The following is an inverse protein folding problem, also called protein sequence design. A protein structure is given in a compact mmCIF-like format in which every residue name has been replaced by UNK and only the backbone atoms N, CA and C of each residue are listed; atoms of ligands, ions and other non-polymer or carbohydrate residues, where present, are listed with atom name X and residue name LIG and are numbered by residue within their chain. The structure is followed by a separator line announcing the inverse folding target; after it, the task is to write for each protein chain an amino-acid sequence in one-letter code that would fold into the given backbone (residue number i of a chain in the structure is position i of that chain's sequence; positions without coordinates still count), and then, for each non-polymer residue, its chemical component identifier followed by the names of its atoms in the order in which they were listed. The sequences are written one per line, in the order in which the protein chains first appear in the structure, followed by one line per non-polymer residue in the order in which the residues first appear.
data_IF_394371504723
#
_entry.id   IF_394371504723
#
_cell.length_a   1.000
_cell.length_b   1.000
_cell.length_c   1.000
_cell.angle_alpha   90.00
_cell.angle_beta   90.00
_cell.angle_gamma   90.00
#
_symmetry.space_group_name_H-M   'P 1'
#
loop_
_entity.id
_entity.type
_entity.pdbx_description
1 polymer ?
#
# COMPACT_ATOMS: atom_id res chain seq x y z
N UNK A 1 -13.47 5.69 -19.24
CA UNK A 1 -12.76 5.90 -17.67
C UNK A 1 -12.67 4.83 -17.09
N UNK A 2 -11.62 4.37 -16.54
CA UNK A 2 -11.32 3.15 -15.53
C UNK A 2 -11.88 3.92 -14.23
N UNK A 3 -12.88 3.47 -13.75
CA UNK A 3 -13.81 3.41 -12.41
C UNK A 3 -13.41 2.98 -11.29
N UNK A 4 -12.95 1.81 -11.43
CA UNK A 4 -12.46 0.50 -10.64
C UNK A 4 -11.62 -0.46 -10.99
N UNK A 5 -10.53 -0.68 -9.94
CA UNK A 5 -10.28 -2.56 -10.62
C UNK A 5 -10.97 -3.47 -11.07
N UNK A 6 -12.56 -3.29 -10.41
CA UNK A 6 -13.51 -4.19 -10.84
C UNK A 6 -13.79 -4.10 -12.30
N UNK A 7 -13.57 -3.36 -12.66
CA UNK A 7 -13.98 -2.88 -14.47
C UNK A 7 -13.06 -4.57 -14.60
N UNK A 8 -11.90 -4.71 -14.42
CA UNK A 8 -11.23 -5.28 -15.04
C UNK A 8 -10.73 -6.81 -14.16
N UNK A 9 -11.08 -6.76 -12.78
CA UNK A 9 -11.04 -8.51 -12.06
C UNK A 9 -12.43 -8.99 -11.49
N UNK A 10 -12.92 -9.71 -11.05
CA UNK A 10 -13.97 -10.15 -10.96
C UNK A 10 -13.74 -10.21 -9.19
N UNK A 11 -14.33 -9.39 -8.11
CA UNK A 11 -14.23 -10.24 -7.00
C UNK A 11 -14.94 -11.56 -6.87
N UNK A 12 -14.02 -12.65 -6.19
CA UNK A 12 -14.68 -13.70 -6.49
C UNK A 12 -15.64 -14.12 -5.14
N UNK A 13 -15.73 -13.66 -3.96
CA UNK A 13 -16.61 -13.21 -3.29
C UNK A 13 -16.48 -14.81 -2.37
N UNK A 14 -17.29 -14.75 -1.34
CA UNK A 14 -17.17 -16.16 -0.39
C UNK A 14 -15.77 -16.15 0.31
N UNK A 15 -15.24 -15.52 0.65
CA UNK A 15 -13.90 -15.48 1.38
C UNK A 15 -12.69 -15.48 0.65
N UNK A 16 -12.80 -15.97 -0.76
CA UNK A 16 -11.68 -16.18 -1.92
C UNK A 16 -11.28 -14.19 -2.25
N UNK A 17 -9.88 -14.97 -2.11
CA UNK A 17 -9.11 -12.99 -2.41
C UNK A 17 -8.45 -13.28 -3.78
N UNK A 18 -7.90 -12.15 -4.43
CA UNK A 18 -7.10 -12.28 -5.31
C UNK A 18 -5.31 -12.64 -5.43
N UNK A 19 -5.15 -14.15 -5.48
CA UNK A 19 -3.51 -14.69 -5.62
C UNK A 19 -3.06 -14.19 -4.14
N UNK A 20 -4.11 -13.89 -3.05
CA UNK A 20 -3.12 -14.48 -1.56
C UNK A 20 -3.38 -15.86 -1.10
N UNK A 21 -4.28 -16.44 -1.72
CA UNK A 21 -4.99 -17.90 -1.03
C UNK A 21 -4.12 -19.27 -1.77
N UNK A 22 -3.43 -19.75 -1.60
CA UNK A 22 -2.67 -20.94 -2.03
C UNK A 22 -3.33 -22.04 -2.63
N UNK A 23 -4.21 -22.72 -2.00
CA UNK A 23 -5.37 -23.01 -2.10
C UNK A 23 -6.47 -22.47 -2.98
N UNK A 24 -6.23 -21.72 -3.38
CA UNK A 24 -7.54 -21.00 -4.59
C UNK A 24 -6.54 -20.69 -5.74
N UNK A 25 -7.76 -21.20 -6.82
CA UNK A 25 -7.04 -20.38 -8.61
C UNK A 25 -6.54 -19.21 -8.43
N UNK A 26 -5.33 -19.56 -9.17
CA UNK A 26 -4.47 -18.20 -9.15
C UNK A 26 -5.14 -16.93 -10.57
N UNK A 27 -5.09 -15.91 -10.71
CA UNK A 27 -5.26 -15.38 -11.50
C UNK A 27 -4.05 -14.33 -12.50
N UNK A 28 -4.20 -14.21 -13.58
CA UNK A 28 -2.84 -13.43 -14.04
C UNK A 28 -3.38 -12.21 -14.05
N UNK A 29 -1.57 -11.62 -13.99
CA UNK A 29 -2.30 -10.13 -13.36
C UNK A 29 -2.59 -9.10 -14.45
N UNK A 30 -3.47 -8.04 -14.39
CA UNK A 30 -3.60 -7.65 -15.27
C UNK A 30 -2.88 -6.07 -15.43
N UNK A 31 -2.38 -5.62 -16.34
CA UNK A 31 -1.00 -4.59 -16.66
C UNK A 31 -2.37 -3.17 -16.69
N UNK A 32 -1.67 -2.26 -15.58
CA UNK A 32 -2.81 -0.94 -16.26
C UNK A 32 -1.48 -0.21 -16.53
N UNK A 33 -1.05 0.19 -18.05
CA UNK A 33 -0.37 1.59 -18.29
C UNK A 33 -1.16 2.97 -18.52
N UNK A 34 -0.43 4.06 -18.36
CA UNK A 34 -0.85 5.51 -18.27
C UNK A 34 0.64 6.07 -18.94
N UNK A 35 0.40 6.92 -19.87
CA UNK A 35 1.18 8.17 -20.03
C UNK A 35 0.69 9.38 -19.36
N UNK A 36 1.78 10.55 -19.14
CA UNK A 36 1.70 11.64 -18.46
C UNK A 36 2.70 12.37 -19.42
N UNK A 37 2.17 13.40 -20.62
CA UNK A 37 2.84 14.34 -21.19
C UNK A 37 2.59 15.39 -20.59
N UNK A 38 3.80 15.90 -19.98
CA UNK A 38 3.86 17.54 -19.63
C UNK A 38 3.56 18.75 -21.10
N UNK A 39 2.96 19.49 -20.74
CA UNK A 39 2.61 20.87 -22.56
C UNK A 39 3.40 21.94 -21.66
N UNK A 40 3.88 21.79 -20.17
CA UNK A 40 5.17 23.11 -19.81
C UNK A 40 6.26 22.14 -19.15
N UNK A 41 7.24 22.45 -18.65
CA UNK A 41 8.25 21.80 -17.88
C UNK A 41 7.85 22.22 -16.82
N UNK A 42 7.88 21.40 -15.93
CA UNK A 42 7.85 21.03 -14.22
C UNK A 42 9.43 21.19 -13.49
N UNK A 43 9.19 22.16 -12.73
CA UNK A 43 10.51 22.03 -11.67
C UNK A 43 10.28 21.24 -10.75
N UNK A 44 11.06 20.02 -10.68
CA UNK A 44 10.89 19.30 -9.53
C UNK A 44 11.40 19.62 -8.29
N UNK A 45 12.07 20.14 -7.96
CA UNK A 45 12.68 21.50 -6.79
C UNK A 45 11.19 21.92 -5.75
N UNK A 46 10.01 22.30 -6.48
CA UNK A 46 8.92 22.63 -6.43
C UNK A 46 7.81 21.78 -5.68
N UNK A 47 7.46 20.78 -6.41
CA UNK A 47 7.04 19.45 -5.92
C UNK A 47 6.92 19.17 -4.33
N UNK A 48 6.15 19.21 -3.93
CA UNK A 48 6.06 18.38 -2.34
C UNK A 48 7.19 16.75 -2.36
N UNK A 49 7.13 16.27 -1.11
CA UNK A 49 8.03 15.28 -1.19
C UNK A 49 7.49 13.91 -1.78
N UNK A 50 6.40 14.34 -2.04
CA UNK A 50 5.23 12.95 -2.89
C UNK A 50 5.64 12.97 -4.02
N UNK A 51 6.28 14.41 -4.67
CA UNK A 51 6.16 14.86 -6.24
C UNK A 51 4.83 14.69 -6.91
N UNK A 52 4.92 14.09 -8.11
CA UNK A 52 3.54 14.26 -9.01
C UNK A 52 2.62 12.62 -8.81
N UNK A 53 3.20 11.72 -7.73
CA UNK A 53 2.43 10.62 -7.63
C UNK A 53 2.35 9.96 -6.32
N UNK A 54 1.12 10.02 -5.98
CA UNK A 54 -0.13 10.15 -4.70
C UNK A 54 -0.88 8.77 -5.28
N UNK A 55 -0.31 7.32 -5.38
CA UNK A 55 -1.82 6.75 -5.74
C UNK A 55 -2.33 6.41 -4.32
N UNK A 56 -3.69 6.37 -4.77
CA UNK A 56 -4.24 5.81 -3.14
C UNK A 56 -5.00 4.37 -4.11
N UNK A 57 -5.68 3.38 -2.88
CA UNK A 57 -6.98 2.78 -2.49
C UNK A 57 -8.13 2.74 -2.72
N UNK A 58 -9.17 2.89 -3.06
CA UNK A 58 -10.78 3.10 -2.43
C UNK A 58 -11.06 2.04 -1.75
N UNK A 59 -11.94 2.02 -0.67
CA UNK A 59 -12.45 0.89 0.11
C UNK A 59 -13.94 0.71 -0.67
N UNK A 60 -14.10 -0.43 -1.11
CA UNK A 60 -15.46 -0.52 -1.56
C UNK A 60 -16.28 0.67 -2.24
N UNK A 61 -15.32 1.16 -3.11
CA UNK A 61 -16.09 1.84 -4.03
C UNK A 61 -16.62 3.23 -3.17
N UNK A 62 -16.04 3.90 -2.12
CA UNK A 62 -16.98 4.97 -1.33
C UNK A 62 -15.47 5.70 -1.67
N UNK A 63 -16.32 6.64 -2.62
CA UNK A 63 -14.77 7.83 -3.35
C UNK A 63 -14.31 8.47 -1.80
N UNK A 64 -14.72 8.67 -0.85
CA UNK A 64 -14.19 9.35 0.66
C UNK A 64 -13.54 8.29 1.01
N UNK A 65 -13.62 6.97 0.91
CA UNK A 65 -12.78 5.90 1.94
C UNK A 65 -11.45 5.68 1.22
N UNK A 66 -10.19 6.09 1.30
CA UNK A 66 -9.53 6.64 0.94
C UNK A 66 -8.56 5.71 1.73
N UNK A 67 -7.37 4.95 0.94
CA UNK A 67 -5.76 4.32 2.19
C UNK A 67 -4.96 5.31 0.64
N UNK A 68 -3.66 5.85 1.39
CA UNK A 68 -2.73 6.41 0.31
C UNK A 68 -1.24 5.85 1.79
N UNK A 69 -0.04 6.16 0.76
CA UNK A 69 1.19 6.09 1.34
C UNK A 69 1.20 6.47 2.51
N UNK A 70 2.13 6.27 3.36
CA UNK A 70 2.49 6.97 4.53
C UNK A 70 2.74 8.37 4.46
N UNK A 71 2.43 9.32 4.84
CA UNK A 71 2.69 10.91 5.07
C UNK A 71 1.70 11.78 3.72
N UNK A 72 1.29 10.71 2.89
CA UNK A 72 1.36 11.18 1.77
C UNK A 72 -0.40 11.66 2.04
N UNK A 73 -0.77 13.38 1.70
CA UNK A 73 -2.25 13.77 2.18
C UNK A 73 -3.40 13.12 1.23
N UNK A 74 -4.48 13.22 1.84
CA UNK A 74 -5.92 12.60 1.38
C UNK A 74 -6.11 13.76 -0.21
N UNK A 75 -6.99 12.80 -0.91
CA UNK A 75 -7.74 13.98 -2.01
C UNK A 75 -8.89 15.11 -1.86
N UNK A 76 -9.25 15.76 -2.17
CA UNK A 76 -10.36 16.50 -1.87
C UNK A 76 -11.77 16.01 -1.11
N UNK A 77 -11.79 14.58 -1.97
CA UNK A 77 -12.69 14.04 -1.50
C UNK A 77 -12.90 12.48 -0.31
N UNK A 78 -11.50 12.59 0.31
CA UNK A 78 -11.66 12.05 1.15
C UNK A 78 -12.74 12.07 2.80
N UNK A 79 -13.36 11.13 3.34
CA UNK A 79 -14.00 11.85 4.68
C UNK A 79 -12.58 11.31 5.42
N UNK A 80 -12.80 12.86 5.80
CA UNK A 80 -11.80 13.01 7.52
C UNK A 80 -12.45 12.50 8.65
N UNK A 81 -13.97 12.05 8.49
CA UNK A 81 -14.41 11.79 9.83
C UNK A 81 -13.58 10.64 9.90
N UNK A 82 -13.32 9.68 9.27
CA UNK A 82 -12.30 8.17 9.12
C UNK A 82 -11.28 8.31 9.77
N UNK A 83 -10.80 9.78 9.81
CA UNK A 83 -9.23 10.09 10.09
C UNK A 83 -9.60 9.78 12.07
N UNK A 84 -8.07 9.17 12.44
CA UNK A 84 -7.74 8.76 13.99
C UNK A 84 -8.84 7.59 14.63
N UNK A 85 -9.67 7.07 13.70
CA UNK A 85 -10.09 5.94 13.93
C UNK A 85 -9.68 4.91 14.28
N UNK A 86 -9.82 3.66 15.00
CA UNK A 86 -8.85 2.57 15.42
C UNK A 86 -7.47 2.71 15.44
N UNK A 87 -6.65 1.95 14.77
CA UNK A 87 -5.65 2.39 14.53
C UNK A 87 -5.23 3.42 14.05
N UNK A 88 -5.74 4.08 12.79
CA UNK A 88 -5.38 5.20 12.58
C UNK A 88 -5.23 6.51 13.08
N UNK A 89 -3.75 7.07 12.50
CA UNK A 89 -3.46 7.80 13.57
C UNK A 89 -3.22 8.95 12.89
N UNK A 90 -4.07 9.34 11.79
CA UNK A 90 -3.73 10.62 10.99
C UNK A 90 -4.27 11.50 11.39
N UNK A 91 -3.35 12.83 11.79
CA UNK A 91 -3.93 14.05 12.21
C UNK A 91 -2.69 15.31 11.44
N UNK A 92 -4.42 15.97 10.38
CA UNK A 92 -3.56 16.64 9.16
C UNK A 92 -2.94 17.84 10.01
N UNK A 93 -3.29 18.45 11.40
CA UNK A 93 -2.43 19.40 11.84
C UNK A 93 -0.88 19.18 12.07
N UNK A 94 -0.34 18.36 12.43
CA UNK A 94 0.54 17.02 12.44
C UNK A 94 1.14 16.95 10.83
N UNK A 95 0.94 17.20 9.59
CA UNK A 95 1.15 16.61 8.74
C UNK A 95 1.61 15.06 8.43
N UNK A 96 0.44 14.44 9.42
CA UNK A 96 0.30 13.13 9.81
C UNK A 96 -0.56 11.99 8.93
N UNK A 97 -0.31 11.27 8.34
CA UNK A 97 -1.62 10.24 7.63
C UNK A 97 -1.19 9.07 7.17
N UNK A 98 -2.43 8.05 7.05
CA UNK A 98 -1.84 6.90 6.66
C UNK A 98 -0.99 5.84 7.08
N UNK A 99 -1.28 5.95 8.57
CA UNK A 99 -0.32 5.42 9.30
C UNK A 99 -0.64 4.96 11.14
N UNK A 100 -0.47 3.94 11.76
CA UNK A 100 -0.78 3.49 13.17
C UNK A 100 0.26 4.89 13.77
N UNK A 101 -0.04 4.96 15.14
CA UNK A 101 0.58 5.24 16.24
C UNK A 101 2.03 4.86 16.53
N UNK A 102 1.86 3.94 16.30
CA UNK A 102 3.47 3.04 15.79
C UNK A 102 4.63 3.32 14.66
N UNK A 103 3.95 4.15 13.59
CA UNK A 103 4.11 4.40 12.43
C UNK A 103 4.14 3.43 11.41
N UNK A 104 3.16 1.92 11.71
CA UNK A 104 2.75 1.03 10.82
C UNK A 104 2.14 1.73 9.66
N UNK A 105 2.75 1.36 8.12
CA UNK A 105 1.68 1.76 6.91
C UNK A 105 0.65 1.17 6.63
N UNK A 106 -0.58 1.68 5.92
CA UNK A 106 -1.38 1.00 5.53
C UNK A 106 -1.39 0.80 3.93
N UNK A 107 -0.25 1.42 3.67
CA UNK A 107 0.14 0.70 2.12
C UNK A 107 1.49 1.07 1.92
N UNK A 108 2.14 0.36 0.92
CA UNK A 108 3.32 -0.05 0.63
C UNK A 108 4.30 0.70 -0.84
N UNK A 109 5.24 1.19 -1.07
CA UNK A 109 5.97 1.34 -2.21
C UNK A 109 6.92 0.61 -2.26
N UNK A 110 7.33 -0.30 -3.04
CA UNK A 110 8.58 -1.03 -2.88
C UNK A 110 9.32 -0.81 -4.32
N UNK A 111 10.63 -0.94 -4.78
CA UNK A 111 11.17 -0.65 -5.10
C UNK A 111 11.46 -2.29 -6.15
N UNK A 112 11.04 -3.08 -6.03
CA UNK A 112 11.29 -4.25 -6.70
C UNK A 112 9.79 -5.21 -6.31
N UNK A 113 9.82 -6.34 -7.49
CA UNK A 113 8.91 -7.36 -7.35
C UNK A 113 8.46 -7.48 -5.92
N UNK A 114 8.11 -7.60 -5.09
CA UNK A 114 7.58 -8.42 -3.97
C UNK A 114 6.84 -9.80 -3.89
N UNK A 115 7.49 -10.46 -2.87
CA UNK A 115 6.79 -11.63 -2.62
C UNK A 115 5.69 -11.40 -1.28
N UNK A 116 4.43 -11.11 -1.60
CA UNK A 116 3.64 -10.85 -0.57
C UNK A 116 3.28 -11.87 0.58
N UNK A 117 2.92 -11.56 1.69
CA UNK A 117 2.37 -12.63 2.53
C UNK A 117 1.13 -13.68 2.04
N UNK A 118 0.79 -14.68 2.41
CA UNK A 118 -0.62 -15.26 2.26
C UNK A 118 -1.37 -14.65 3.26
N UNK A 119 -2.61 -14.90 2.97
CA UNK A 119 -3.75 -14.44 3.56
C UNK A 119 -4.16 -14.47 4.50
N UNK A 120 -4.54 -13.55 5.44
CA UNK A 120 -4.27 -13.54 6.91
C UNK A 120 -2.73 -14.04 7.80
N UNK A 121 -2.16 -13.73 7.00
CA UNK A 121 -0.79 -13.37 7.67
C UNK A 121 0.16 -11.97 7.68
N UNK A 122 0.37 -11.65 9.03
CA UNK A 122 0.86 -10.63 9.44
C UNK A 122 2.82 -10.24 8.45
N UNK A 123 2.09 -9.18 8.12
CA UNK A 123 4.25 -8.62 7.40
C UNK A 123 4.84 -9.11 8.52
N UNK A 124 4.39 -8.59 10.07
CA UNK A 124 5.62 -8.83 10.59
C UNK A 124 6.07 -10.40 11.01
N UNK A 125 4.75 -11.27 10.21
CA UNK A 125 5.29 -12.32 11.13
C UNK A 125 5.85 -13.33 9.63
N UNK A 126 5.92 -12.96 8.46
CA UNK A 126 6.54 -13.38 7.38
C UNK A 126 7.66 -12.59 7.09
N UNK A 127 8.04 -11.22 7.84
CA UNK A 127 8.84 -10.41 7.68
C UNK A 127 9.30 -9.88 8.46
N UNK A 128 10.24 -10.62 9.40
CA UNK A 128 11.06 -10.13 10.85
C UNK A 128 11.00 -8.86 11.05
N UNK A 129 11.74 -8.23 10.05
CA UNK A 129 12.56 -6.74 10.18
C UNK A 129 11.59 -5.62 9.61
N UNK A 130 10.23 -5.86 8.97
CA UNK A 130 9.47 -5.02 8.72
C UNK A 130 9.07 -4.18 9.67
N UNK A 131 8.37 -4.35 10.87
CA UNK A 131 8.28 -4.02 12.05
C UNK A 131 8.72 -2.74 12.50
N UNK A 132 10.15 -3.17 12.70
CA UNK A 132 11.53 -2.59 13.15
C UNK A 132 11.67 -1.35 12.11
N UNK A 133 11.33 -1.61 11.16
CA UNK A 133 11.46 -0.67 9.80
C UNK A 133 10.35 0.20 9.97
N UNK A 134 9.17 0.35 10.03
CA UNK A 134 8.31 1.24 9.61
C UNK A 134 8.31 1.94 11.13
N UNK A 135 8.53 0.98 12.18
CA UNK A 135 8.53 1.98 13.55
C UNK A 135 9.36 3.24 13.29
N UNK A 136 10.69 2.78 13.25
CA UNK A 136 11.87 3.59 12.81
C UNK A 136 11.72 4.08 11.57
N UNK A 137 10.50 4.49 10.89
CA UNK A 137 10.45 5.65 9.80
C UNK A 137 11.49 5.52 8.87
N UNK A 138 11.81 4.28 8.42
CA UNK A 138 12.30 3.46 7.19
C UNK A 138 13.78 3.51 8.11
N UNK A 139 14.53 4.21 8.84
CA UNK A 139 16.31 4.60 9.36
C UNK A 139 16.44 3.32 9.54
N UNK A 140 15.66 2.00 10.50
CA UNK A 140 16.58 0.50 10.32
C UNK A 140 15.87 -0.33 9.00
N UNK A 141 16.91 -1.23 8.81
CA UNK A 141 16.71 -2.61 8.12
C UNK A 141 15.70 -2.08 6.53
N UNK A 142 16.29 -1.05 5.81
CA UNK A 142 15.97 -0.42 4.68
C UNK A 142 15.34 -1.55 3.46
N UNK A 143 16.52 -2.88 3.51
CA UNK A 143 16.32 -3.67 2.56
C UNK A 143 15.28 -4.87 3.04
N UNK A 144 14.55 -5.10 4.39
CA UNK A 144 13.81 -5.68 5.21
C UNK A 144 12.96 -6.49 4.27
N UNK A 145 12.57 -6.49 2.95
CA UNK A 145 11.89 -6.76 1.95
C UNK A 145 12.52 -7.55 1.07
N UNK A 146 13.94 -7.91 1.46
CA UNK A 146 15.44 -8.76 0.74
C UNK A 146 14.91 -10.81 0.93
N UNK A 147 14.49 -11.49 0.21
CA UNK A 147 14.66 -13.16 0.24
C UNK A 147 15.98 -13.13 0.97
N UNK A 148 16.95 -12.77 0.83
CA UNK A 148 18.51 -12.96 0.97
C UNK A 148 18.88 -13.09 2.53
N UNK A 149 18.19 -12.26 3.32
CA UNK A 149 18.70 -12.52 4.85
C UNK A 149 18.65 -13.12 5.57
N UNK A 150 17.62 -14.24 5.59
CA UNK A 150 17.00 -14.85 6.81
C UNK A 150 16.33 -14.78 7.20
N UNK A 151 15.53 -13.69 7.49
CA UNK A 151 14.84 -12.73 8.13
C UNK A 151 13.13 -13.01 7.77
N UNK A 152 13.11 -13.64 6.83
CA UNK A 152 11.66 -13.92 6.11
C UNK A 152 11.17 -15.54 6.46
N UNK A 153 10.16 -15.74 6.85
CA UNK A 153 9.68 -16.84 6.65
C UNK A 153 8.78 -17.23 5.70
N UNK A 154 9.62 -18.59 4.76
CA UNK A 154 8.92 -18.92 3.69
C UNK A 154 7.52 -19.58 3.54
N UNK A 155 6.96 -19.77 4.34
CA UNK A 155 6.21 -20.94 5.00
C UNK A 155 4.68 -19.62 4.77
N UNK A 156 4.81 -18.32 4.81
CA UNK A 156 4.43 -17.09 4.94
C UNK A 156 4.30 -16.07 3.71
N UNK A 157 4.90 -16.67 2.93
CA UNK A 157 4.93 -16.17 1.53
C UNK A 157 4.38 -16.67 0.43
N UNK A 158 3.69 -16.25 -0.20
CA UNK A 158 2.87 -16.74 -1.23
C UNK A 158 3.55 -16.80 -2.54
N UNK A 159 3.69 -18.15 -3.36
CA UNK A 159 4.97 -18.34 -4.24
C UNK A 159 4.41 -19.19 -5.56
N UNK A 160 2.92 -18.07 -5.88
CA UNK A 160 2.87 -19.27 -7.08
C UNK A 160 2.43 -17.96 -8.39
#
# INVERSE_FOLDING_TARGET
VISSTNDFVSVPGGGIFWNTQPEQAHYEPIPISFELTLIEPLELSTLPFWGFWNPYLMVNREQGHEIHLPGYPPTIHADTELFGKNDDSTNPAENRYYKTNTNLPWALDLPVKWNYPIEHKEISQAYYRFAPWAESAGNQYPDWYELGNGDINPAFIYDR
#
